data_IF_543673823254
#
_entry.id   IF_543673823254
#
_cell.length_a   1.000
_cell.length_b   1.000
_cell.length_c   1.000
_cell.angle_alpha   90.00
_cell.angle_beta   90.00
_cell.angle_gamma   90.00
#
_symmetry.space_group_name_H-M   'P 1'
#
loop_
_entity.id
_entity.type
_entity.pdbx_description
1 polymer ?
#
# COMPACT_ATOMS: atom_id res chain seq x y z
N UNK A 1 19.42 -29.99 -21.13
CA UNK A 1 19.79 -28.66 -20.69
C UNK A 1 18.92 -27.88 -20.05
N UNK A 2 19.55 -27.02 -19.24
CA UNK A 2 18.36 -25.70 -18.54
C UNK A 2 17.89 -25.40 -18.71
N UNK A 3 17.45 -25.02 -19.99
CA UNK A 3 16.24 -24.32 -20.66
C UNK A 3 15.42 -25.10 -21.07
N UNK A 4 16.08 -26.97 -21.30
CA UNK A 4 14.50 -27.81 -22.04
C UNK A 4 14.36 -28.21 -20.40
N UNK A 5 14.84 -28.41 -19.03
CA UNK A 5 14.47 -28.92 -18.00
C UNK A 5 13.35 -27.78 -17.86
N UNK A 6 13.56 -26.53 -17.35
CA UNK A 6 12.25 -25.37 -17.39
C UNK A 6 11.11 -25.36 -18.33
N UNK A 7 11.53 -25.49 -19.60
CA UNK A 7 10.64 -26.01 -20.59
C UNK A 7 9.54 -26.98 -20.21
N UNK A 8 10.27 -28.29 -19.95
CA UNK A 8 9.66 -29.42 -20.08
C UNK A 8 8.65 -29.32 -18.45
N UNK A 9 9.07 -28.99 -17.37
CA UNK A 9 8.37 -28.88 -16.14
C UNK A 9 7.25 -27.74 -16.23
N UNK A 10 7.47 -26.86 -17.22
CA UNK A 10 6.49 -26.01 -17.23
C UNK A 10 5.16 -26.59 -18.49
N UNK A 11 6.02 -27.44 -19.36
CA UNK A 11 5.03 -28.15 -20.20
C UNK A 11 4.21 -29.27 -19.70
N UNK A 12 4.87 -29.88 -18.56
CA UNK A 12 4.56 -31.22 -18.14
C UNK A 12 3.23 -30.95 -16.89
N UNK A 13 4.26 -29.79 -15.45
CA UNK A 13 3.05 -29.52 -14.88
C UNK A 13 2.83 -28.27 -14.16
N UNK A 14 3.03 -27.43 -15.73
CA UNK A 14 2.45 -26.25 -15.37
C UNK A 14 3.71 -25.23 -14.06
N UNK A 15 4.60 -25.95 -13.99
CA UNK A 15 5.44 -25.07 -13.07
C UNK A 15 6.36 -23.89 -13.91
N UNK A 16 6.96 -23.03 -12.96
CA UNK A 16 8.36 -21.82 -13.38
C UNK A 16 9.21 -22.17 -12.39
N UNK A 17 9.98 -22.31 -12.87
CA UNK A 17 11.48 -22.19 -12.19
C UNK A 17 11.66 -20.30 -12.00
N UNK A 18 11.27 -20.32 -10.98
CA UNK A 18 12.14 -18.39 -10.50
C UNK A 18 13.60 -18.71 -9.84
N UNK A 19 14.51 -17.74 -10.81
CA UNK A 19 16.05 -18.16 -10.55
C UNK A 19 16.34 -16.71 -8.94
N UNK A 20 16.85 -17.65 -8.01
CA UNK A 20 17.01 -16.55 -6.77
C UNK A 20 18.73 -16.11 -6.90
N UNK A 21 19.16 -15.46 -6.24
CA UNK A 21 20.69 -15.46 -6.17
C UNK A 21 21.46 -16.32 -5.88
N UNK A 22 22.67 -16.54 -7.02
CA UNK A 22 23.63 -17.23 -7.05
C UNK A 22 24.61 -17.32 -5.96
N UNK A 23 24.32 -17.66 -4.54
CA UNK A 23 25.02 -16.98 -3.32
C UNK A 23 25.50 -18.57 -2.21
N UNK A 24 25.97 -18.28 -1.39
CA UNK A 24 26.42 -19.27 -0.34
C UNK A 24 24.64 -19.67 0.43
N UNK A 25 23.63 -18.51 0.29
CA UNK A 25 22.43 -18.88 0.97
C UNK A 25 20.75 -19.43 -0.16
N UNK A 26 21.53 -19.65 -1.25
CA UNK A 26 20.13 -20.01 -2.65
C UNK A 26 19.21 -21.16 -1.62
N UNK A 27 19.51 -22.08 -0.82
CA UNK A 27 18.29 -22.77 -0.38
C UNK A 27 17.69 -22.08 0.65
N UNK A 28 17.93 -20.88 1.43
CA UNK A 28 17.19 -20.25 2.35
C UNK A 28 16.62 -19.43 1.56
N UNK A 29 17.31 -18.53 0.44
CA UNK A 29 16.52 -18.02 -0.60
C UNK A 29 15.54 -18.24 -1.26
N UNK A 30 15.41 -19.86 -1.90
CA UNK A 30 14.73 -20.41 -2.33
C UNK A 30 13.39 -20.62 -1.46
N UNK A 31 13.85 -21.02 -0.48
CA UNK A 31 12.45 -21.70 0.65
C UNK A 31 12.02 -20.49 1.25
N UNK A 32 12.36 -18.77 1.04
CA UNK A 32 12.08 -18.01 1.51
C UNK A 32 11.15 -17.22 0.51
N UNK A 33 11.15 -17.56 -0.22
CA UNK A 33 10.28 -17.26 -1.52
C UNK A 33 9.38 -18.43 -1.62
N UNK A 34 9.30 -19.57 -1.64
CA UNK A 34 8.33 -20.24 -1.20
C UNK A 34 7.52 -20.41 -0.14
N UNK A 35 7.98 -19.92 0.72
CA UNK A 35 7.44 -19.59 2.37
C UNK A 35 6.63 -18.00 2.38
N UNK A 36 7.31 -16.81 1.94
CA UNK A 36 7.27 -15.47 2.45
C UNK A 36 7.16 -14.90 0.98
N UNK A 37 6.82 -15.35 -0.79
CA UNK A 37 6.61 -14.76 -1.45
C UNK A 37 8.27 -13.84 -1.91
N UNK A 38 9.35 -14.03 -1.18
CA UNK A 38 10.43 -12.65 -0.86
C UNK A 38 11.56 -13.30 -0.78
N UNK A 39 12.12 -13.84 -1.61
CA UNK A 39 14.18 -14.11 -1.33
C UNK A 39 15.03 -13.28 -0.43
N UNK A 40 14.43 -11.91 0.27
CA UNK A 40 15.29 -11.43 0.59
C UNK A 40 14.79 -12.07 2.10
N UNK A 41 13.77 -12.38 2.56
CA UNK A 41 13.75 -13.12 3.88
C UNK A 41 14.81 -14.15 4.37
N UNK A 42 15.73 -14.46 3.58
CA UNK A 42 16.37 -15.98 3.58
C UNK A 42 17.03 -15.81 4.98
N UNK A 43 17.41 -14.47 5.46
CA UNK A 43 18.13 -14.61 6.48
C UNK A 43 17.36 -14.99 7.56
N UNK A 44 15.94 -14.57 7.71
CA UNK A 44 14.46 -15.25 8.62
C UNK A 44 14.76 -16.70 8.90
N UNK A 45 14.85 -17.24 7.54
CA UNK A 45 14.42 -18.38 7.17
C UNK A 45 15.97 -18.89 8.24
N UNK A 46 17.07 -19.05 7.53
CA UNK A 46 17.96 -18.93 8.13
C UNK A 46 18.44 -19.21 9.69
N UNK A 47 17.66 -17.95 10.17
CA UNK A 47 17.99 -17.66 11.85
C UNK A 47 16.31 -18.98 12.73
N UNK A 48 15.52 -19.06 11.56
CA UNK A 48 14.31 -20.05 12.29
C UNK A 48 14.92 -21.47 12.23
N UNK A 49 16.05 -21.60 11.04
CA UNK A 49 16.30 -23.16 11.07
C UNK A 49 16.73 -23.18 11.90
N UNK A 50 18.17 -22.66 12.02
CA UNK A 50 18.93 -23.11 13.10
C UNK A 50 18.27 -23.22 14.54
N UNK A 51 17.44 -21.96 15.40
CA UNK A 51 17.01 -21.69 16.06
C UNK A 51 15.97 -23.50 16.51
N UNK A 52 15.35 -23.69 15.46
CA UNK A 52 14.24 -24.94 15.55
C UNK A 52 15.31 -26.04 15.67
N UNK A 53 16.86 -26.27 14.83
CA UNK A 53 17.97 -27.03 15.10
C UNK A 53 18.20 -27.58 16.40
N UNK A 54 18.81 -26.15 17.64
CA UNK A 54 19.02 -25.85 18.68
C UNK A 54 17.86 -26.25 19.40
N UNK A 55 16.63 -26.14 19.69
CA UNK A 55 15.43 -26.63 20.04
C UNK A 55 15.23 -28.52 19.94
N UNK A 56 15.17 -28.70 19.01
CA UNK A 56 15.46 -29.56 19.09
C UNK A 56 17.05 -30.78 18.47
N UNK A 57 17.76 -30.24 19.63
CA UNK A 57 19.35 -30.51 19.53
C UNK A 57 19.66 -32.06 19.82
N UNK A 58 18.66 -32.67 20.38
CA UNK A 58 18.50 -34.10 21.14
C UNK A 58 18.75 -35.43 19.62
N UNK A 59 17.40 -35.02 18.31
CA UNK A 59 17.40 -35.42 16.97
C UNK A 59 18.40 -35.15 16.34
N UNK A 60 19.18 -34.05 16.30
CA UNK A 60 19.58 -33.15 14.71
C UNK A 60 21.41 -33.64 15.13
N UNK A 61 21.45 -33.87 16.90
CA UNK A 61 23.09 -34.65 17.02
C UNK A 61 23.47 -35.48 16.18
N UNK A 62 22.70 -36.79 16.08
CA UNK A 62 22.51 -37.82 15.88
C UNK A 62 22.97 -37.98 14.60
N UNK A 63 22.80 -36.72 13.51
CA UNK A 63 22.77 -36.51 11.91
C UNK A 63 24.37 -35.53 11.49
N UNK A 64 24.58 -34.94 12.91
CA UNK A 64 25.55 -34.04 12.93
C UNK A 64 26.93 -34.33 12.76
N UNK A 65 27.98 -34.77 12.37
CA UNK A 65 29.06 -35.50 12.18
C UNK A 65 29.98 -34.55 13.16
N UNK A 66 30.10 -33.07 12.78
CA UNK A 66 31.02 -32.45 13.49
C UNK A 66 30.44 -31.52 14.92
N UNK A 67 31.67 -31.08 15.80
CA UNK A 67 31.00 -30.66 16.88
C UNK A 67 29.39 -29.68 16.76
N UNK A 68 28.75 -29.78 17.72
CA UNK A 68 26.92 -29.34 17.35
C UNK A 68 26.95 -28.03 17.80
N UNK A 69 27.90 -27.16 18.45
CA UNK A 69 27.69 -25.76 18.90
C UNK A 69 28.76 -25.42 17.61
N UNK A 70 29.71 -25.94 17.06
CA UNK A 70 30.73 -25.18 16.22
C UNK A 70 29.43 -25.44 14.79
N UNK A 71 28.78 -26.58 14.48
CA UNK A 71 28.03 -26.66 13.58
C UNK A 71 26.89 -25.56 13.39
N UNK A 72 26.42 -25.26 14.27
CA UNK A 72 25.08 -24.18 14.54
C UNK A 72 25.81 -22.89 14.53
N UNK A 73 27.04 -22.74 14.96
CA UNK A 73 27.51 -21.14 14.65
C UNK A 73 28.21 -20.95 13.61
N UNK A 74 28.28 -22.19 12.45
CA UNK A 74 28.76 -22.11 11.42
C UNK A 74 27.96 -21.85 10.41
N UNK A 75 26.36 -22.42 9.92
CA UNK A 75 25.36 -22.50 9.97
C UNK A 75 24.67 -21.70 9.97
N UNK A 76 24.57 -20.27 10.81
CA UNK A 76 24.38 -19.08 11.21
C UNK A 76 24.78 -17.71 10.35
N UNK A 77 25.79 -18.35 9.50
CA UNK A 77 26.32 -17.49 8.82
C UNK A 77 25.54 -17.15 7.34
N UNK A 78 25.68 -15.69 6.91
CA UNK A 78 24.78 -15.34 5.79
C UNK A 78 25.12 -16.34 4.39
N UNK A 79 26.91 -16.47 4.35
CA UNK A 79 27.16 -17.27 3.22
C UNK A 79 27.46 -19.00 3.26
N UNK A 80 26.60 -19.74 4.39
CA UNK A 80 26.93 -20.62 4.47
C UNK A 80 26.12 -21.51 4.17
N UNK A 81 26.72 -22.60 3.28
CA UNK A 81 25.37 -23.23 2.00
C UNK A 81 24.62 -23.88 3.32
N UNK A 82 23.19 -24.62 2.62
CA UNK A 82 22.30 -25.12 3.47
C UNK A 82 22.17 -26.68 3.04
N UNK A 83 22.00 -27.43 3.53
CA UNK A 83 22.02 -29.04 3.13
C UNK A 83 21.14 -30.34 2.99
N UNK A 84 21.36 -30.98 3.54
CA UNK A 84 19.69 -31.66 3.76
C UNK A 84 19.30 -31.59 5.24
N UNK A 85 19.92 -31.39 6.30
CA UNK A 85 19.27 -31.58 7.55
C UNK A 85 18.94 -30.07 7.40
N UNK A 86 19.29 -29.23 7.27
CA UNK A 86 18.27 -27.97 6.85
C UNK A 86 17.00 -28.00 6.47
N UNK A 87 17.19 -28.45 4.98
CA UNK A 87 15.84 -28.89 4.62
C UNK A 87 14.96 -30.09 5.54
N UNK A 88 15.10 -30.55 6.15
CA UNK A 88 14.37 -31.71 6.78
C UNK A 88 14.07 -30.65 8.47
N UNK A 89 15.22 -29.87 8.60
CA UNK A 89 14.52 -28.83 10.11
C UNK A 89 13.59 -27.70 9.21
N UNK A 90 14.06 -27.00 8.06
CA UNK A 90 12.79 -26.75 7.12
C UNK A 90 11.51 -26.87 7.32
N UNK A 91 11.04 -28.20 6.37
CA UNK A 91 10.17 -29.36 6.25
C UNK A 91 9.41 -29.26 7.17
N UNK A 92 10.12 -29.65 8.44
CA UNK A 92 9.04 -29.56 10.04
C UNK A 92 8.58 -28.43 10.40
N UNK A 93 9.53 -27.35 10.64
CA UNK A 93 9.24 -26.05 10.97
C UNK A 93 7.83 -25.59 9.98
N UNK A 94 8.23 -25.34 9.11
CA UNK A 94 7.02 -24.81 8.43
C UNK A 94 5.70 -26.21 8.17
N UNK A 95 5.72 -27.47 8.20
CA UNK A 95 4.85 -27.98 8.10
C UNK A 95 4.89 -28.89 6.82
N UNK A 96 5.41 -28.54 5.97
CA UNK A 96 5.36 -28.86 4.32
C UNK A 96 6.64 -29.65 3.87
N UNK A 97 6.27 -30.73 3.14
CA UNK A 97 7.25 -31.69 1.97
C UNK A 97 7.58 -30.20 1.42
N UNK A 98 9.64 -30.81 1.04
CA UNK A 98 10.09 -30.37 0.28
C UNK A 98 10.37 -31.24 -0.46
N UNK A 99 10.18 -30.94 -2.06
CA UNK A 99 10.44 -31.62 -3.48
C UNK A 99 11.68 -30.73 -3.72
N UNK A 100 12.52 -31.88 -4.12
CA UNK A 100 13.95 -31.53 -4.69
C UNK A 100 13.71 -31.94 -6.06
N UNK A 101 13.82 -31.13 -7.55
CA UNK A 101 13.72 -31.29 -8.88
C UNK A 101 14.86 -31.07 -9.53
N UNK A 102 15.46 -32.23 -10.18
CA UNK A 102 16.62 -32.18 -10.83
C UNK A 102 16.72 -32.71 -12.42
N UNK A 103 16.84 -32.17 -13.77
CA UNK A 103 16.49 -31.97 -14.47
C UNK A 103 15.24 -33.72 -14.94
N UNK A 104 14.19 -33.13 -14.30
CA UNK A 104 13.29 -34.42 -14.55
C UNK A 104 11.94 -33.32 -14.01
N UNK A 105 10.72 -34.10 -14.42
CA UNK A 105 9.26 -33.79 -14.17
C UNK A 105 9.15 -34.27 -12.70
N UNK A 106 9.42 -35.42 -12.32
CA UNK A 106 10.00 -36.05 -11.11
C UNK A 106 10.56 -35.88 -10.19
N UNK A 107 10.50 -35.51 -8.75
CA UNK A 107 10.95 -35.31 -7.58
C UNK A 107 12.33 -35.91 -7.74
N UNK A 108 13.22 -35.63 -7.56
CA UNK A 108 14.48 -36.84 -7.22
C UNK A 108 14.51 -36.80 -5.59
N UNK A 109 13.67 -36.31 -4.88
CA UNK A 109 14.10 -35.89 -3.29
C UNK A 109 12.84 -35.57 -2.94
N UNK A 110 11.93 -36.35 -1.53
CA UNK A 110 11.14 -35.65 -0.93
C UNK A 110 11.21 -35.77 0.80
N UNK A 111 11.61 -34.63 0.96
CA UNK A 111 11.82 -34.37 2.49
C UNK A 111 10.66 -34.73 3.00
N UNK A 112 10.88 -35.25 4.12
CA UNK A 112 9.28 -35.67 4.58
C UNK A 112 8.30 -36.34 4.18
N UNK A 113 8.24 -36.72 2.84
CA UNK A 113 7.26 -37.41 2.37
C UNK A 113 6.28 -38.55 2.67
N UNK A 114 6.64 -38.85 3.88
CA UNK A 114 5.33 -39.69 4.46
C UNK A 114 3.86 -38.83 5.68
N UNK A 115 4.31 -37.77 5.73
CA UNK A 115 3.46 -36.62 6.28
C UNK A 115 2.53 -36.31 5.48
N UNK A 116 1.32 -36.46 5.38
CA UNK A 116 0.30 -36.06 4.33
C UNK A 116 -0.05 -34.54 5.29
N UNK A 117 0.24 -33.42 4.91
CA UNK A 117 -0.53 -32.07 4.88
C UNK A 117 -1.17 -31.73 3.65
N UNK A 118 -2.04 -31.38 3.93
CA UNK A 118 -2.94 -30.37 3.37
C UNK A 118 -2.41 -28.80 3.28
N UNK A 119 -1.28 -28.72 3.21
CA UNK A 119 -0.45 -27.56 2.79
C UNK A 119 0.25 -28.24 1.06
N UNK A 120 0.59 -27.10 0.63
CA UNK A 120 1.10 -27.31 -0.81
C UNK A 120 2.38 -27.47 -0.38
N UNK A 121 3.41 -28.75 -0.89
CA UNK A 121 4.86 -28.61 -0.86
C UNK A 121 5.39 -27.38 -0.95
N UNK A 122 6.86 -27.28 -0.19
CA UNK A 122 8.21 -26.36 -1.06
C UNK A 122 8.74 -26.95 -2.00
N UNK A 123 8.55 -26.54 -3.17
CA UNK A 123 9.26 -27.49 -4.50
C UNK A 123 10.56 -25.87 -4.41
N UNK A 124 11.41 -27.07 -5.01
CA UNK A 124 13.15 -26.53 -5.28
C UNK A 124 13.49 -27.59 -6.64
N UNK A 125 14.53 -26.30 -7.75
CA UNK A 125 15.22 -27.30 -8.33
C UNK A 125 16.34 -26.90 -7.78
N UNK A 126 17.38 -27.94 -8.06
CA UNK A 126 18.31 -28.21 -7.70
C UNK A 126 19.70 -28.10 -9.29
N UNK A 127 20.22 -27.45 -9.16
CA UNK A 127 21.36 -27.11 -10.58
C UNK A 127 22.93 -27.25 -10.38
N UNK A 128 23.42 -27.66 -11.54
CA UNK A 128 25.01 -27.80 -11.39
C UNK A 128 25.76 -28.82 -10.07
N UNK A 129 25.21 -29.07 -9.12
CA UNK A 129 25.30 -30.27 -8.00
C UNK A 129 25.66 -29.00 -7.07
N UNK A 130 25.23 -27.77 -7.23
CA UNK A 130 25.10 -26.61 -6.15
C UNK A 130 24.40 -25.58 -5.76
N UNK A 131 23.55 -25.24 -6.80
CA UNK A 131 22.91 -23.95 -6.60
C UNK A 131 20.88 -24.65 -6.70
N UNK A 132 20.17 -24.03 -6.12
CA UNK A 132 18.82 -24.21 -5.85
C UNK A 132 18.30 -22.89 -6.24
N UNK A 133 17.40 -23.17 -7.20
CA UNK A 133 16.31 -22.13 -7.84
C UNK A 133 14.68 -22.20 -6.40
N UNK A 134 13.91 -21.49 -6.63
CA UNK A 134 12.27 -21.54 -6.03
C UNK A 134 11.67 -22.21 -7.60
N UNK A 135 10.59 -23.14 -7.01
CA UNK A 135 10.04 -23.41 -8.36
C UNK A 135 8.35 -22.71 -8.04
N UNK A 136 7.63 -22.33 -8.61
CA UNK A 136 6.70 -21.43 -8.10
C UNK A 136 5.59 -22.45 -9.43
N UNK A 137 3.97 -22.74 -8.93
CA UNK A 137 3.08 -23.09 -9.59
C UNK A 137 2.31 -21.89 -9.61
N UNK A 138 1.89 -21.11 -10.59
CA UNK A 138 0.90 -19.68 -11.10
C UNK A 138 -0.24 -20.09 -10.83
N UNK A 139 -1.03 -21.09 -10.75
CA UNK A 139 -2.26 -21.70 -10.45
C UNK A 139 -2.46 -21.79 -8.54
N UNK A 140 -1.26 -22.23 -7.95
CA UNK A 140 -1.47 -22.30 -6.83
C UNK A 140 -0.29 -21.53 -5.56
N UNK A 141 -0.70 -20.12 -5.62
CA UNK A 141 0.39 -19.37 -4.52
C UNK A 141 0.66 -20.05 -3.42
N UNK A 142 1.95 -20.33 -2.92
CA UNK A 142 2.74 -21.06 -1.45
C UNK A 142 2.88 -20.08 -0.79
N UNK A 143 3.36 -19.14 -0.69
CA UNK A 143 3.41 -18.30 0.14
C UNK A 143 2.62 -17.95 0.84
N UNK A 144 2.60 -17.83 2.17
CA UNK A 144 1.83 -17.87 3.45
C UNK A 144 1.35 -19.50 3.86
N UNK A 145 1.62 -19.87 3.65
CA UNK A 145 1.02 -21.21 3.75
C UNK A 145 2.32 -22.06 4.73
N UNK A 146 1.61 -22.99 5.95
CA UNK A 146 2.57 -23.00 7.06
C UNK A 146 2.85 -22.53 7.99
N UNK A 147 2.71 -21.07 7.72
CA UNK A 147 3.15 -20.11 9.02
C UNK A 147 1.86 -19.79 10.15
N UNK A 148 0.48 -20.65 10.11
CA UNK A 148 -0.26 -20.37 11.33
C UNK A 148 -1.28 -19.29 10.74
N UNK A 149 -1.12 -18.84 9.39
CA UNK A 149 -2.12 -17.38 8.72
C UNK A 149 -3.33 -18.03 8.26
N UNK A 150 -4.10 -18.63 8.89
CA UNK A 150 -5.55 -19.63 7.63
C UNK A 150 -6.12 -18.15 7.07
N UNK A 151 -6.41 -18.17 5.88
CA UNK A 151 -6.77 -16.73 5.07
C UNK A 151 -5.89 -15.64 4.43
N UNK A 152 -4.63 -16.26 4.73
CA UNK A 152 -3.47 -15.30 3.97
C UNK A 152 -3.81 -15.49 2.81
N UNK A 153 -4.36 -14.91 2.10
CA UNK A 153 -4.47 -14.79 0.35
C UNK A 153 -3.30 -14.09 -0.22
N UNK A 154 -2.33 -14.40 -1.39
CA UNK A 154 -1.19 -13.23 -1.51
C UNK A 154 -2.27 -12.33 -2.10
N UNK A 155 -2.23 -11.00 -1.69
CA UNK A 155 -2.75 -10.20 -2.54
C UNK A 155 -3.55 -9.11 -1.64
N UNK A 156 -4.26 -9.48 -0.70
CA UNK A 156 -5.30 -8.94 0.42
C UNK A 156 -4.34 -7.96 1.19
N UNK A 157 -3.07 -8.08 1.53
CA UNK A 157 -2.44 -7.31 2.41
C UNK A 157 -2.11 -5.87 1.28
N UNK A 158 -1.50 -5.86 0.48
CA UNK A 158 -1.61 -5.18 -0.48
C UNK A 158 -2.84 -4.44 -1.28
N UNK A 159 -3.73 -4.83 -1.46
CA UNK A 159 -5.37 -4.22 -1.41
C UNK A 159 -5.80 -3.38 -0.51
N UNK A 160 -5.30 -3.77 1.03
CA UNK A 160 -5.71 -3.29 2.02
C UNK A 160 -4.86 -2.13 2.32
N UNK A 161 -3.38 -2.14 2.21
CA UNK A 161 -2.66 -0.77 1.81
C UNK A 161 -3.11 0.34 1.03
N UNK A 162 -3.25 -0.40 -0.59
CA UNK A 162 -3.72 0.46 -1.37
C UNK A 162 -5.10 1.30 -1.06
N UNK A 163 -6.13 0.35 -0.89
CA UNK A 163 -6.94 1.27 0.09
C UNK A 163 -7.03 2.48 1.29
N UNK A 164 -6.11 1.95 2.02
CA UNK A 164 -5.70 3.07 3.30
C UNK A 164 -4.96 4.00 2.41
N UNK A 165 -4.07 4.43 1.46
CA UNK A 165 -3.36 4.59 0.72
C UNK A 165 -4.25 5.54 0.15
N UNK A 166 -5.28 5.31 -0.30
CA UNK A 166 -6.26 6.06 -1.38
C UNK A 166 -7.20 6.73 0.11
N UNK A 167 -7.73 6.12 1.08
CA UNK A 167 -8.13 6.92 1.98
C UNK A 167 -7.85 8.03 2.14
N UNK A 168 -6.74 8.01 2.84
CA UNK A 168 -5.65 8.98 3.25
C UNK A 168 -5.32 10.29 2.15
N UNK A 169 -5.35 9.64 0.92
CA UNK A 169 -5.25 11.23 -0.12
C UNK A 169 -6.05 11.80 -0.16
N UNK A 170 -7.29 11.00 -0.20
CA UNK A 170 -8.53 11.38 -0.18
C UNK A 170 -9.22 12.57 1.05
N UNK A 171 -8.62 11.96 2.14
CA UNK A 171 -8.50 12.95 3.54
C UNK A 171 -8.15 14.25 3.27
N UNK A 172 -6.70 13.99 2.87
CA UNK A 172 -5.80 14.97 2.77
C UNK A 172 -6.42 16.01 1.83
N UNK A 173 -6.91 15.81 0.55
CA UNK A 173 -7.16 16.25 -0.67
C UNK A 173 -8.23 17.00 -0.10
N UNK A 174 -9.31 16.78 0.59
CA UNK A 174 -10.53 17.29 1.03
C UNK A 174 -10.20 18.33 2.70
N UNK A 175 -9.20 18.02 3.00
CA UNK A 175 -8.89 19.40 4.14
C UNK A 175 -8.01 20.54 3.41
N UNK A 176 -7.47 20.17 2.21
CA UNK A 176 -7.21 20.92 1.78
C UNK A 176 -7.97 22.13 0.89
N UNK A 177 -8.88 21.27 0.07
CA UNK A 177 -10.31 22.39 -0.45
C UNK A 177 -11.06 23.14 0.60
N UNK A 178 -11.23 22.37 2.04
CA UNK A 178 -11.60 22.87 2.84
C UNK A 178 -10.68 24.23 3.17
N UNK A 179 -10.09 23.94 3.48
CA UNK A 179 -8.98 25.22 3.89
C UNK A 179 -8.92 26.54 2.98
N UNK A 180 -9.10 26.23 1.94
CA UNK A 180 -9.06 27.11 0.38
C UNK A 180 -10.32 27.82 0.36
N UNK A 181 -11.24 26.90 0.72
CA UNK A 181 -12.71 27.86 0.67
C UNK A 181 -12.91 29.39 2.08
N UNK A 182 -12.01 28.34 3.20
CA UNK A 182 -12.05 29.08 4.46
C UNK A 182 -11.65 30.08 4.36
N UNK A 183 -10.35 30.14 3.70
CA UNK A 183 -9.64 31.13 3.73
C UNK A 183 -10.01 32.22 2.35
N UNK A 184 -10.84 32.24 1.12
CA UNK A 184 -11.40 32.52 0.16
C UNK A 184 -12.69 33.48 0.83
N UNK A 185 -13.53 32.54 1.91
CA UNK A 185 -14.55 33.49 2.68
C UNK A 185 -14.07 34.38 3.24
N UNK A 186 -12.86 34.53 4.36
CA UNK A 186 -12.39 35.61 4.52
C UNK A 186 -11.95 36.55 4.37
N UNK A 187 -11.50 36.39 3.17
CA UNK A 187 -10.90 37.28 2.42
C UNK A 187 -12.10 38.22 1.35
N UNK A 188 -13.32 37.46 1.10
CA UNK A 188 -14.73 37.66 0.97
C UNK A 188 -15.17 38.88 1.79
N UNK A 189 -15.32 38.45 2.92
CA UNK A 189 -15.91 38.78 4.02
C UNK A 189 -15.04 40.53 4.49
N UNK A 190 -13.62 40.06 4.28
CA UNK A 190 -12.98 41.43 4.97
C UNK A 190 -12.84 42.57 3.54
N UNK A 191 -13.37 42.12 2.23
CA UNK A 191 -13.53 43.04 0.96
C UNK A 191 -15.05 43.73 1.14
N UNK A 192 -15.83 42.94 1.69
CA UNK A 192 -17.10 42.98 1.57
C UNK A 192 -17.56 44.20 3.02
N UNK A 193 -16.52 44.24 3.88
CA UNK A 193 -16.84 45.08 5.09
C UNK A 193 -16.19 46.05 4.81
N UNK A 194 -15.25 46.06 4.03
CA UNK A 194 -14.20 47.20 3.44
C UNK A 194 -15.20 48.41 2.29
N UNK A 195 -15.96 48.15 1.59
CA UNK A 195 -16.87 48.25 0.37
C UNK A 195 -18.35 48.94 1.20
N UNK A 196 -18.51 48.10 2.38
CA UNK A 196 -19.99 48.77 3.72
C UNK A 196 -19.18 49.97 4.28
N UNK A 197 -18.25 50.00 4.66
CA UNK A 197 -17.94 51.16 5.53
C UNK A 197 -17.28 52.20 4.18
N UNK A 198 -16.93 52.01 2.89
CA UNK A 198 -16.78 53.31 2.11
C UNK A 198 -18.16 53.66 1.36
N UNK A 199 -19.07 52.83 1.00
CA UNK A 199 -20.37 53.24 0.63
C UNK A 199 -21.19 54.12 1.96
N UNK A 200 -21.15 53.49 3.14
CA UNK A 200 -21.46 54.36 4.36
C UNK A 200 -21.07 55.97 4.63
N UNK A 201 -19.94 55.87 4.56
CA UNK A 201 -18.77 57.35 4.45
C UNK A 201 -19.59 57.93 3.81
N UNK A 202 -19.15 57.82 2.03
CA UNK A 202 -20.30 58.75 0.58
C UNK A 202 -21.56 59.07 0.96
N UNK A 203 -22.07 57.95 1.18
CA UNK A 203 -23.80 58.60 1.54
C UNK A 203 -24.40 59.14 2.74
N UNK A 204 -22.97 59.61 3.80
CA UNK A 204 -23.03 60.27 5.14
C UNK A 204 -22.69 61.87 4.75
N UNK A 205 -21.61 61.99 3.76
CA UNK A 205 -21.28 63.37 2.80
C UNK A 205 -22.07 63.87 2.15
N UNK A 206 -22.93 62.84 1.14
CA UNK A 206 -24.18 63.38 0.30
C UNK A 206 -24.84 64.00 0.92
N UNK A 207 -25.42 63.43 2.04
CA UNK A 207 -26.51 63.41 3.04
C UNK A 207 -26.14 64.83 3.98
N UNK A 208 -25.27 64.90 4.00
CA UNK A 208 -24.76 66.79 4.58
C UNK A 208 -24.74 67.31 3.83
N UNK A 209 -24.37 67.05 2.02
CA UNK A 209 -24.40 68.62 1.31
C UNK A 209 -25.57 68.60 0.99
N UNK A 210 -26.67 67.57 0.69
CA UNK A 210 -28.26 68.09 0.52
C UNK A 210 -28.96 68.38 1.24
N UNK A 211 -28.68 68.19 3.21
CA UNK A 211 -29.03 69.00 4.01
C UNK A 211 -28.53 70.92 4.11
N UNK A 212 -27.48 70.89 3.60
CA UNK A 212 -26.98 72.21 3.76
C UNK A 212 -27.39 73.01 2.49
N UNK A 213 -27.74 72.42 1.39
CA UNK A 213 -28.15 72.48 -0.07
C UNK A 213 -29.74 73.30 0.35
N UNK A 214 -30.73 72.69 0.74
CA UNK A 214 -31.88 72.50 1.03
C UNK A 214 -32.04 73.97 2.26
N UNK A 215 -31.27 73.74 3.69
CA UNK A 215 -30.65 74.83 4.08
C UNK A 215 -30.67 75.74 3.81
N UNK A 216 -30.31 75.99 2.17
CA UNK A 216 -29.42 77.28 1.31
C UNK A 216 -30.65 77.81 0.63
N UNK A 217 -31.49 76.47 0.15
CA UNK A 217 -32.36 76.79 -1.03
C UNK A 217 -34.52 77.79 0.27
N UNK A 218 -33.85 76.83 1.30
CA UNK A 218 -34.76 77.32 1.89
C UNK A 218 -34.70 79.02 2.69
N UNK A 219 -33.81 79.57 2.81
CA UNK A 219 -33.14 80.65 3.19
C UNK A 219 -33.62 81.89 1.86
N UNK A 220 -33.59 81.14 0.20
CA UNK A 220 -33.86 82.18 -0.70
C UNK A 220 -34.96 81.84 -1.31
N UNK A 221 -35.96 81.60 -0.83
CA UNK A 221 -37.27 81.53 -1.66
C UNK A 221 -38.41 82.05 -0.97
N UNK A 222 -38.30 83.61 -0.48
CA UNK A 222 -39.77 84.16 0.44
C UNK A 222 -39.38 85.11 -1.07
N UNK A 223 -40.09 85.06 -2.10
CA UNK A 223 -40.56 85.69 -2.96
C UNK A 223 -41.32 85.00 -4.42
N UNK A 224 -42.45 85.34 -5.07
CA UNK A 224 -43.35 85.41 -6.20
C UNK A 224 -43.56 84.29 -6.55
N UNK A 225 -44.93 83.95 -6.65
CA UNK A 225 -46.22 83.57 -8.31
C UNK A 225 -45.24 83.19 -8.98
N UNK A 226 -46.16 82.11 -10.11
CA UNK A 226 -47.33 81.59 -10.20
C UNK A 226 -47.63 80.59 -10.84
N UNK A 227 -49.07 80.03 -11.10
CA UNK A 227 -49.88 79.44 -11.88
C UNK A 227 -48.65 78.08 -12.76
N UNK A 228 -48.88 76.55 -12.50
CA UNK A 228 -49.71 76.00 -13.84
C UNK A 228 -49.73 74.55 -14.04
N UNK A 229 -50.66 73.90 -13.70
CA UNK A 229 -50.99 72.05 -13.64
C UNK A 229 -50.58 72.29 -15.23
N UNK A 230 -49.82 70.56 -15.22
CA UNK A 230 -49.77 69.56 -16.38
C UNK A 230 -49.40 68.16 -15.39
N UNK A 231 -50.45 67.32 -16.21
CA UNK A 231 -50.37 65.56 -15.67
C UNK A 231 -49.13 64.92 -16.82
N UNK A 232 -48.39 64.18 -15.99
CA UNK A 232 -48.09 62.52 -16.71
C UNK A 232 -47.94 61.67 -15.48
N UNK A 233 -49.22 60.44 -15.91
CA UNK A 233 -49.04 59.04 -15.46
C UNK A 233 -47.85 58.63 -16.36
N UNK A 234 -46.94 57.66 -15.74
CA UNK A 234 -47.04 56.24 -16.26
C UNK A 234 -46.63 55.47 -15.19
N UNK A 235 -47.43 54.18 -15.57
CA UNK A 235 -46.91 52.91 -14.27
C UNK A 235 -46.42 51.90 -15.01
N UNK A 236 -45.29 51.60 -14.80
CA UNK A 236 -45.07 50.11 -15.13
C UNK A 236 -44.50 48.75 -14.24
N UNK A 237 -44.84 48.04 -13.57
CA UNK A 237 -45.34 46.69 -13.54
C UNK A 237 -43.80 46.17 -13.04
N UNK A 238 -44.11 45.95 -11.98
CA UNK A 238 -43.80 44.38 -11.70
C UNK A 238 -42.94 43.35 -11.94
N UNK A 239 -41.96 42.46 -11.41
CA UNK A 239 -42.70 41.05 -11.14
C UNK A 239 -40.68 40.03 -11.22
N UNK A 240 -40.64 39.80 -10.44
CA UNK A 240 -40.57 38.18 -10.13
C UNK A 240 -39.57 37.25 -9.07
N UNK A 241 -40.22 36.66 -7.83
CA UNK A 241 -39.85 35.56 -7.69
C UNK A 241 -38.83 35.21 -7.24
N UNK A 242 -37.89 35.15 -6.19
CA UNK A 242 -38.25 34.43 -4.31
C UNK A 242 -38.51 32.68 -5.37
N UNK A 243 -37.78 31.66 -4.77
CA UNK A 243 -37.80 30.52 -4.62
C UNK A 243 -36.36 30.21 -3.67
N UNK A 244 -36.09 28.90 -3.20
CA UNK A 244 -35.39 29.10 -1.64
C UNK A 244 -34.35 27.89 -2.40
#
# INVERSE_FOLDING_TARGET
TEIQFARTLKEKKGYIIKPVQDDGACLFRAIADQVFGNEDMHSVVRQNCMDYIVKNADFFRAYITEDFDQYVTRKRRQNCHGNHIEMIALSELYNRPIEVYEYSTEPINIVHGMYKTDNEPIRLSYHCGVHYNSIIDPWRPTAGHGLGLPDLEPGRAQESLIHTALRQSEESHIEQAMLDDKLAATDWEATQDELIQQIARESYLQWLCDTNQKSHDSNTTSSATTSDTTSHTDEINASKNLLP
#
